data_IF_174205461910
#
_entry.id   IF_174205461910
#
_cell.length_a   1.000
_cell.length_b   1.000
_cell.length_c   1.000
_cell.angle_alpha   90.00
_cell.angle_beta   90.00
_cell.angle_gamma   90.00
#
_symmetry.space_group_name_H-M   'P 1'
#
loop_
_entity.id
_entity.type
_entity.pdbx_description
1 polymer ?
#
# COMPACT_ATOMS: atom_id res chain seq x y z
N UNK A 1 -9.45 47.26 14.07
CA UNK A 1 -10.32 48.80 14.48
C UNK A 1 -8.59 49.81 13.87
N UNK A 2 -8.98 50.34 13.26
CA UNK A 2 -8.17 51.39 11.46
C UNK A 2 -7.64 50.27 10.94
N UNK A 3 -8.37 51.46 9.67
CA UNK A 3 -8.78 51.84 8.98
C UNK A 3 -7.15 52.67 8.52
N UNK A 4 -7.46 52.65 7.31
CA UNK A 4 -7.53 53.71 5.97
C UNK A 4 -7.15 54.88 5.58
N UNK A 5 -6.10 55.10 4.55
CA UNK A 5 -6.77 56.43 3.82
C UNK A 5 -5.68 56.27 3.00
N UNK A 6 -5.78 56.38 1.24
CA UNK A 6 -6.02 56.50 0.18
C UNK A 6 -5.31 57.66 -0.43
N UNK A 7 -5.15 57.59 -2.02
CA UNK A 7 -5.23 58.68 -2.81
C UNK A 7 -5.48 58.29 -4.15
N UNK A 8 -6.00 58.27 -5.35
CA UNK A 8 -6.20 59.42 -5.77
C UNK A 8 -5.22 60.04 -6.58
N UNK A 9 -5.18 60.52 -8.44
CA UNK A 9 -6.54 60.26 -9.08
C UNK A 9 -5.41 60.43 -10.42
N UNK A 10 -6.02 60.10 -11.53
CA UNK A 10 -6.46 60.60 -13.09
C UNK A 10 -5.51 61.63 -13.39
N UNK A 11 -5.15 61.18 -14.94
CA UNK A 11 -5.42 62.18 -16.07
C UNK A 11 -4.98 61.11 -18.00
N UNK A 12 -5.69 61.63 -18.50
CA UNK A 12 -5.53 60.96 -19.95
C UNK A 12 -5.02 62.28 -20.83
N UNK A 13 -4.40 62.24 -22.02
CA UNK A 13 -5.09 62.65 -22.82
C UNK A 13 -4.70 61.80 -24.36
N UNK A 14 -5.89 61.60 -25.11
CA UNK A 14 -5.80 60.97 -26.59
C UNK A 14 -4.73 61.66 -27.87
N UNK A 15 -4.46 60.65 -28.48
CA UNK A 15 -4.69 60.15 -30.07
C UNK A 15 -3.94 59.22 -30.04
N UNK A 16 -4.04 58.49 -31.55
CA UNK A 16 -5.04 58.68 -32.82
C UNK A 16 -5.25 57.33 -33.38
N UNK A 17 -6.45 56.72 -33.94
CA UNK A 17 -6.15 55.29 -35.10
C UNK A 17 -6.21 55.61 -36.25
N UNK A 18 -5.69 54.70 -36.71
CA UNK A 18 -6.91 54.05 -38.10
C UNK A 18 -6.30 52.59 -38.01
N UNK A 19 -7.52 51.95 -38.04
CA UNK A 19 -7.98 50.99 -38.48
C UNK A 19 -7.10 49.66 -39.32
N UNK A 20 -7.19 48.86 -38.59
CA UNK A 20 -7.53 47.64 -39.97
C UNK A 20 -7.72 46.01 -39.40
N UNK A 21 -9.29 45.99 -39.19
CA UNK A 21 -9.63 44.45 -39.34
C UNK A 21 -8.75 43.28 -39.01
N UNK A 22 -9.37 42.36 -37.85
CA UNK A 22 -8.77 41.07 -37.99
C UNK A 22 -10.02 40.33 -37.44
N UNK A 23 -10.35 39.97 -38.67
CA UNK A 23 -10.98 38.59 -39.49
C UNK A 23 -10.54 37.51 -39.39
N UNK A 24 -9.54 36.58 -38.34
CA UNK A 24 -8.34 35.38 -38.39
C UNK A 24 -8.94 34.57 -37.24
N UNK A 25 -9.22 33.89 -38.54
CA UNK A 25 -9.52 32.18 -37.92
C UNK A 25 -9.04 31.56 -36.62
N UNK A 26 -9.60 31.80 -35.53
CA UNK A 26 -9.78 30.62 -34.34
C UNK A 26 -10.14 29.05 -34.45
N UNK A 27 -10.17 28.34 -35.57
CA UNK A 27 -11.03 27.26 -35.82
C UNK A 27 -10.42 26.21 -36.09
N UNK A 28 -8.39 26.28 -36.02
CA UNK A 28 -7.65 24.97 -36.25
C UNK A 28 -6.75 24.18 -35.49
N UNK A 29 -6.79 24.67 -34.30
CA UNK A 29 -6.22 24.39 -32.91
C UNK A 29 -7.01 22.92 -32.18
N UNK A 30 -8.23 22.65 -32.45
CA UNK A 30 -9.20 21.95 -31.18
C UNK A 30 -8.77 20.66 -31.92
N UNK A 31 -8.23 20.49 -32.88
CA UNK A 31 -8.82 18.91 -34.00
C UNK A 31 -7.60 18.20 -33.63
N UNK A 32 -6.51 18.42 -33.52
CA UNK A 32 -5.25 17.83 -33.19
C UNK A 32 -5.00 16.79 -32.12
N UNK A 33 -5.92 17.26 -30.94
CA UNK A 33 -5.29 16.39 -29.33
C UNK A 33 -5.98 15.47 -29.20
N UNK A 34 -7.07 14.48 -30.53
CA UNK A 34 -8.37 14.05 -30.26
C UNK A 34 -7.62 12.80 -31.10
N UNK A 35 -7.31 12.99 -32.20
CA UNK A 35 -6.70 12.46 -33.10
C UNK A 35 -6.05 10.63 -32.54
N UNK A 36 -6.04 10.76 -31.50
CA UNK A 36 -5.11 9.26 -30.46
C UNK A 36 -6.04 8.72 -29.73
N UNK A 37 -7.64 8.78 -29.45
CA UNK A 37 -8.19 8.01 -28.93
C UNK A 37 -8.99 6.83 -30.13
N UNK A 38 -8.75 5.88 -29.88
CA UNK A 38 -8.95 4.50 -30.40
C UNK A 38 -9.65 3.80 -29.68
N UNK A 39 -11.35 3.99 -30.02
CA UNK A 39 -12.26 2.89 -29.43
C UNK A 39 -12.18 1.47 -30.16
N UNK A 40 -12.07 0.42 -29.07
CA UNK A 40 -12.53 -0.79 -29.29
C UNK A 40 -13.78 -1.49 -29.59
N UNK A 41 -14.24 -2.09 -30.39
CA UNK A 41 -15.99 -2.42 -30.23
C UNK A 41 -15.78 -3.75 -29.75
N UNK A 42 -14.68 -4.45 -29.84
CA UNK A 42 -14.62 -6.21 -29.72
C UNK A 42 -13.98 -6.22 -28.40
N UNK A 43 -13.29 -5.24 -26.86
CA UNK A 43 -13.23 -5.32 -26.24
C UNK A 43 -14.65 -5.51 -24.72
N UNK A 44 -14.18 -6.25 -24.49
CA UNK A 44 -15.21 -6.55 -22.85
C UNK A 44 -15.17 -5.65 -22.16
N UNK A 45 -14.27 -4.21 -22.22
CA UNK A 45 -14.84 -3.13 -21.74
C UNK A 45 -15.73 -1.78 -22.34
N UNK A 46 -16.68 -1.73 -21.94
CA UNK A 46 -17.47 -0.96 -22.21
C UNK A 46 -17.06 0.13 -22.90
N UNK A 47 -17.14 0.90 -23.98
CA UNK A 47 -16.74 2.21 -24.83
C UNK A 47 -16.76 4.07 -24.01
N UNK A 48 -17.36 4.07 -23.01
CA UNK A 48 -17.07 4.85 -22.00
C UNK A 48 -16.15 4.67 -20.87
N UNK A 49 -15.86 3.21 -20.98
CA UNK A 49 -14.89 3.47 -19.96
C UNK A 49 -13.39 3.33 -20.54
N UNK A 50 -13.63 2.93 -21.88
CA UNK A 50 -12.16 2.70 -22.76
C UNK A 50 -11.83 4.52 -23.05
N UNK A 51 -12.99 5.25 -22.94
CA UNK A 51 -13.31 6.12 -23.76
C UNK A 51 -12.63 7.26 -22.40
N UNK A 52 -13.06 6.95 -21.42
CA UNK A 52 -12.39 7.66 -20.05
C UNK A 52 -11.04 7.64 -19.49
N UNK A 53 -10.32 6.40 -19.95
CA UNK A 53 -8.98 5.94 -19.67
C UNK A 53 -8.16 6.49 -20.48
N UNK A 54 -8.28 6.38 -21.90
CA UNK A 54 -8.02 7.02 -22.69
C UNK A 54 -7.53 8.61 -22.46
N UNK A 55 -8.37 9.13 -22.64
CA UNK A 55 -8.54 10.70 -21.83
C UNK A 55 -7.81 11.00 -20.83
N UNK A 56 -7.95 10.33 -19.78
CA UNK A 56 -7.34 10.17 -18.57
C UNK A 56 -5.78 10.62 -18.52
N UNK A 57 -5.55 8.96 -19.33
CA UNK A 57 -3.81 8.50 -19.64
C UNK A 57 -3.05 9.66 -20.76
N UNK A 58 -4.32 10.51 -21.22
CA UNK A 58 -3.18 11.11 -22.04
C UNK A 58 -3.31 12.60 -21.07
N UNK A 59 -4.27 12.92 -19.86
CA UNK A 59 -4.27 14.20 -19.29
C UNK A 59 -2.80 14.16 -18.30
N UNK A 60 -2.98 13.09 -17.99
CA UNK A 60 -1.57 12.31 -17.37
C UNK A 60 -0.20 12.63 -17.94
N UNK A 61 0.22 12.35 -19.19
CA UNK A 61 1.33 12.13 -19.97
C UNK A 61 1.35 13.46 -20.08
N UNK A 62 0.91 14.90 -20.20
CA UNK A 62 0.84 15.93 -20.61
C UNK A 62 0.92 15.96 -21.94
N UNK A 63 0.38 14.92 -22.67
CA UNK A 63 0.57 14.66 -24.06
C UNK A 63 -0.28 16.14 -25.03
N UNK A 64 -1.60 16.51 -24.07
CA UNK A 64 -2.49 17.62 -24.14
C UNK A 64 -1.31 18.51 -23.96
N UNK A 65 -0.56 19.38 -24.94
CA UNK A 65 0.33 20.54 -24.85
C UNK A 65 -0.32 21.38 -24.53
N UNK A 66 0.21 22.43 -23.10
CA UNK A 66 0.23 23.23 -22.07
C UNK A 66 -1.16 24.53 -23.06
N UNK A 67 -0.84 24.69 -24.30
CA UNK A 67 -2.14 25.90 -25.03
C UNK A 67 -3.51 25.24 -25.27
N UNK A 68 -3.55 24.16 -24.95
CA UNK A 68 -5.19 23.46 -25.21
C UNK A 68 -5.86 23.48 -23.94
N UNK A 69 -6.64 24.38 -23.48
CA UNK A 69 -7.21 24.15 -22.02
C UNK A 69 -9.06 23.67 -22.56
N UNK A 70 -9.28 23.50 -23.35
CA UNK A 70 -10.73 23.21 -23.96
C UNK A 70 -10.78 22.01 -24.27
N UNK A 71 -11.68 21.04 -24.17
CA UNK A 71 -12.22 20.03 -24.82
C UNK A 71 -13.24 20.55 -25.54
N UNK A 72 -13.01 19.51 -27.00
CA UNK A 72 -14.19 19.90 -28.07
C UNK A 72 -15.79 19.21 -27.03
N UNK A 73 -16.60 19.51 -27.36
CA UNK A 73 -18.66 19.41 -27.08
C UNK A 73 -18.61 18.20 -27.72
N UNK A 74 -19.15 17.87 -26.59
CA UNK A 74 -19.72 16.25 -26.69
C UNK A 74 -20.53 15.63 -27.74
N UNK A 75 -20.51 16.79 -28.50
CA UNK A 75 -21.17 16.66 -29.98
C UNK A 75 -20.29 16.52 -30.62
N UNK A 76 -19.23 17.44 -30.97
CA UNK A 76 -18.13 16.87 -31.69
C UNK A 76 -17.34 15.57 -31.74
N UNK A 77 -16.91 15.55 -29.98
CA UNK A 77 -16.51 14.21 -29.73
C UNK A 77 -17.20 13.00 -30.36
N UNK A 78 -18.90 12.81 -30.16
CA UNK A 78 -19.25 11.69 -30.46
C UNK A 78 -19.50 11.82 -32.21
N UNK A 79 -19.55 12.61 -32.32
CA UNK A 79 -19.15 12.59 -34.25
C UNK A 79 -18.16 12.03 -34.64
N UNK A 80 -17.01 12.69 -34.15
CA UNK A 80 -15.65 12.21 -34.45
C UNK A 80 -15.63 10.49 -34.05
N UNK A 81 -15.60 10.18 -33.44
CA UNK A 81 -15.37 9.03 -32.42
C UNK A 81 -16.38 8.08 -32.89
N UNK A 82 -17.56 8.31 -33.61
CA UNK A 82 -18.93 7.54 -34.50
C UNK A 82 -19.32 6.87 -32.96
N UNK A 83 -19.50 7.30 -31.94
CA UNK A 83 -20.25 6.81 -30.58
C UNK A 83 -21.49 7.74 -30.13
N UNK A 84 -22.05 7.12 -29.26
CA UNK A 84 -23.62 8.24 -29.27
C UNK A 84 -23.11 8.92 -28.27
N UNK A 85 -23.83 9.90 -28.15
CA UNK A 85 -23.90 11.02 -27.48
C UNK A 85 -23.88 11.13 -25.83
N UNK A 86 -24.57 10.03 -25.47
CA UNK A 86 -24.83 9.47 -24.06
C UNK A 86 -23.56 8.78 -23.36
N UNK A 87 -22.77 7.61 -24.33
CA UNK A 87 -21.67 7.46 -24.27
C UNK A 87 -20.06 8.31 -23.64
N UNK A 88 -20.13 9.62 -24.44
CA UNK A 88 -19.33 10.51 -24.20
C UNK A 88 -19.58 10.80 -23.27
N UNK A 89 -20.72 11.80 -22.83
CA UNK A 89 -21.74 11.97 -21.64
C UNK A 89 -21.04 11.41 -20.18
N UNK A 90 -21.01 10.08 -20.30
CA UNK A 90 -20.55 9.30 -19.47
C UNK A 90 -18.93 9.09 -18.66
N UNK A 91 -18.06 9.07 -20.06
CA UNK A 91 -16.72 9.22 -19.73
C UNK A 91 -16.34 10.59 -19.53
N UNK A 92 -17.26 11.92 -19.84
CA UNK A 92 -16.73 13.19 -19.77
C UNK A 92 -17.15 13.20 -18.08
N UNK A 93 -18.32 13.10 -17.80
CA UNK A 93 -18.83 13.15 -16.51
C UNK A 93 -17.91 12.27 -15.13
N UNK A 94 -17.50 11.16 -15.55
CA UNK A 94 -16.51 10.84 -14.52
C UNK A 94 -15.12 11.26 -14.40
N UNK A 95 -14.68 12.29 -15.84
CA UNK A 95 -13.40 13.18 -15.68
C UNK A 95 -13.79 14.10 -14.98
N UNK A 96 -15.18 14.17 -15.23
CA UNK A 96 -15.46 15.85 -14.16
C UNK A 96 -15.44 15.73 -12.77
N UNK A 97 -16.06 14.72 -12.24
CA UNK A 97 -16.34 13.52 -11.12
C UNK A 97 -14.65 13.89 -10.48
N UNK A 98 -14.07 12.69 -11.12
CA UNK A 98 -12.38 13.04 -10.19
C UNK A 98 -11.55 14.13 -10.51
N UNK A 99 -12.37 15.53 -11.20
CA UNK A 99 -11.11 16.32 -10.87
C UNK A 99 -10.35 16.63 -12.40
N UNK A 100 -10.48 16.32 -13.04
CA UNK A 100 -9.55 15.66 -14.09
C UNK A 100 -10.04 17.45 -15.54
N UNK A 101 -11.26 17.52 -15.06
CA UNK A 101 -12.26 18.43 -16.09
C UNK A 101 -13.31 18.99 -15.44
N UNK A 102 -13.19 20.27 -15.80
CA UNK A 102 -14.06 21.44 -15.19
C UNK A 102 -15.09 22.35 -16.48
N UNK A 103 -16.70 22.03 -15.93
CA UNK A 103 -17.54 22.33 -17.22
C UNK A 103 -17.86 24.04 -16.46
N UNK A 104 -17.24 24.52 -17.17
CA UNK A 104 -18.43 26.29 -17.03
C UNK A 104 -19.51 26.28 -18.23
N UNK A 105 -20.67 26.63 -17.23
CA UNK A 105 -22.59 27.13 -17.83
C UNK A 105 -21.84 27.89 -19.25
N UNK A 106 -22.31 27.43 -20.48
CA UNK A 106 -22.23 28.16 -21.97
C UNK A 106 -20.69 28.23 -21.63
N UNK A 107 -19.68 28.13 -21.64
CA UNK A 107 -18.42 28.35 -21.93
C UNK A 107 -17.87 26.83 -22.30
N UNK A 108 -18.38 25.38 -22.32
CA UNK A 108 -17.19 24.06 -22.55
C UNK A 108 -16.85 23.61 -21.40
N UNK A 109 -16.02 22.50 -21.23
CA UNK A 109 -15.87 21.62 -20.39
C UNK A 109 -13.84 22.14 -21.13
N UNK A 110 -13.51 22.12 -20.23
CA UNK A 110 -12.08 22.72 -19.84
C UNK A 110 -11.02 21.66 -18.88
N UNK A 111 -9.94 21.58 -19.19
CA UNK A 111 -8.89 20.78 -18.62
C UNK A 111 -8.34 21.65 -17.05
N UNK A 112 -8.68 21.00 -15.98
CA UNK A 112 -8.07 21.36 -14.73
C UNK A 112 -7.12 21.89 -14.76
N UNK A 113 -6.96 23.21 -14.03
CA UNK A 113 -5.58 23.78 -13.95
C UNK A 113 -4.31 23.09 -13.09
N UNK A 114 -5.18 22.19 -12.53
CA UNK A 114 -4.14 21.41 -11.24
C UNK A 114 -5.38 19.72 -11.40
N UNK A 115 -4.28 19.25 -12.03
CA UNK A 115 -4.68 18.14 -12.58
C UNK A 115 -4.52 16.75 -11.40
N UNK A 116 -4.96 15.92 -10.48
CA UNK A 116 -5.20 14.95 -9.09
C UNK A 116 -4.05 14.60 -9.51
N UNK A 117 -3.25 13.82 -10.33
CA UNK A 117 -1.71 13.73 -9.94
C UNK A 117 -0.39 14.05 -9.84
N UNK A 118 -0.56 15.59 -10.01
CA UNK A 118 -0.21 16.90 -9.94
C UNK A 118 -0.06 16.86 -8.28
N UNK A 119 -0.58 16.62 -7.57
CA UNK A 119 -0.44 16.30 -5.91
C UNK A 119 -0.31 15.24 -5.40
N UNK A 120 -0.48 13.75 -6.24
CA UNK A 120 0.10 12.95 -5.87
C UNK A 120 1.60 12.08 -6.50
N UNK A 121 1.44 12.61 -7.18
CA UNK A 121 2.96 13.27 -7.75
C UNK A 121 3.76 13.82 -6.69
N UNK A 122 4.46 13.25 -5.63
CA UNK A 122 5.90 13.64 -4.87
C UNK A 122 6.87 14.15 -6.20
N UNK A 123 6.82 15.51 -6.23
CA UNK A 123 7.93 16.10 -7.23
C UNK A 123 8.85 15.03 -7.65
N UNK A 124 8.94 14.27 -8.54
CA UNK A 124 10.15 14.16 -8.93
C UNK A 124 11.19 14.84 -9.44
N UNK A 125 11.86 15.20 -7.90
CA UNK A 125 13.02 16.09 -7.45
C UNK A 125 13.59 15.30 -8.85
N UNK A 126 14.19 15.93 -9.68
CA UNK A 126 15.72 15.50 -10.12
C UNK A 126 16.16 14.53 -9.66
N UNK A 127 16.65 13.08 -10.34
CA UNK A 127 17.25 12.45 -9.14
C UNK A 127 18.12 12.52 -8.26
N UNK A 128 18.46 13.40 -7.67
CA UNK A 128 19.25 13.37 -6.80
C UNK A 128 19.84 12.34 -6.94
N UNK A 129 21.51 12.01 -7.16
CA UNK A 129 21.77 10.40 -7.18
C UNK A 129 21.43 10.27 -5.62
N UNK A 130 21.00 8.95 -5.24
CA UNK A 130 20.57 8.73 -3.84
C UNK A 130 21.98 8.57 -3.39
N UNK A 131 22.02 9.71 -2.24
CA UNK A 131 23.30 9.37 -1.42
C UNK A 131 22.89 8.23 -1.03
N UNK A 132 23.48 7.26 -1.14
CA UNK A 132 23.17 5.74 -0.60
C UNK A 132 24.01 6.00 0.62
N UNK A 133 23.40 6.53 1.55
CA UNK A 133 23.93 6.67 2.85
C UNK A 133 23.60 4.88 3.48
N UNK A 134 24.70 4.45 3.99
CA UNK A 134 24.48 3.28 3.73
C UNK A 134 23.19 2.77 5.48
N UNK A 135 22.36 2.17 5.23
CA UNK A 135 21.85 1.47 6.20
C UNK A 135 22.11 1.51 7.19
N UNK A 136 21.61 2.76 8.31
CA UNK A 136 22.25 2.56 10.08
C UNK A 136 21.81 1.37 10.60
N UNK A 137 22.62 0.36 11.00
CA UNK A 137 22.49 -0.88 11.09
C UNK A 137 22.89 -0.61 12.56
N UNK A 138 22.45 -0.89 13.99
CA UNK A 138 22.59 -1.11 15.42
C UNK A 138 24.07 -1.61 15.66
N UNK A 139 25.01 -1.50 16.21
CA UNK A 139 26.18 -2.42 16.42
C UNK A 139 25.59 -3.39 16.48
N UNK A 140 24.35 -4.26 17.85
CA UNK A 140 24.17 -5.05 18.21
C UNK A 140 23.42 -5.99 16.78
N UNK A 141 22.55 -5.37 16.06
CA UNK A 141 22.52 -6.06 14.89
C UNK A 141 24.22 -6.56 13.58
N UNK A 142 24.91 -5.64 13.61
CA UNK A 142 25.93 -5.95 13.00
C UNK A 142 26.69 -7.00 13.55
N UNK A 143 27.25 -7.21 14.84
CA UNK A 143 28.03 -8.05 16.20
C UNK A 143 27.12 -9.52 15.95
N UNK A 144 25.55 -10.05 14.93
CA UNK A 144 25.46 -10.89 15.25
C UNK A 144 26.05 -12.00 14.37
N UNK A 145 26.72 -12.59 14.90
CA UNK A 145 27.43 -13.41 13.41
C UNK A 145 26.61 -14.48 12.51
N UNK A 146 26.63 -14.20 11.16
CA UNK A 146 26.28 -14.43 9.69
C UNK A 146 26.84 -15.28 9.51
N UNK A 147 26.28 -16.81 9.93
CA UNK A 147 27.04 -18.02 9.13
C UNK A 147 26.00 -18.20 8.09
N UNK A 148 25.36 -17.79 7.64
CA UNK A 148 24.48 -17.76 6.49
C UNK A 148 25.12 -18.26 5.50
N UNK A 149 24.75 -19.67 4.16
CA UNK A 149 25.24 -19.41 2.71
C UNK A 149 24.12 -19.73 2.16
N UNK A 150 24.45 -18.22 1.51
CA UNK A 150 23.62 -18.67 0.12
C UNK A 150 22.34 -18.22 0.31
N UNK A 151 20.97 -18.65 -0.32
CA UNK A 151 19.48 -18.43 0.15
C UNK A 151 18.91 -19.18 1.07
N UNK A 152 19.61 -19.40 2.15
CA UNK A 152 19.32 -20.24 3.47
C UNK A 152 17.98 -19.66 4.57
N UNK A 153 17.26 -18.69 3.51
CA UNK A 153 15.62 -17.94 3.90
C UNK A 153 14.87 -18.35 2.95
N UNK A 154 15.25 -18.66 2.12
CA UNK A 154 14.35 -19.12 0.94
C UNK A 154 13.40 -20.45 1.82
N UNK A 155 12.55 -20.17 2.55
CA UNK A 155 11.98 -21.18 3.09
C UNK A 155 10.14 -21.16 1.84
N UNK A 156 10.77 -21.07 1.07
CA UNK A 156 9.45 -20.87 -0.13
C UNK A 156 9.15 -22.45 0.08
N UNK A 157 8.09 -22.37 1.16
CA UNK A 157 6.86 -23.74 0.74
C UNK A 157 6.21 -23.55 -0.36
N UNK A 158 6.68 -23.01 -1.38
CA UNK A 158 6.89 -23.01 -3.02
C UNK A 158 7.40 -23.95 -3.85
N UNK A 159 8.04 -25.04 -3.42
CA UNK A 159 8.58 -26.45 -4.26
C UNK A 159 7.35 -27.06 -4.54
N UNK A 160 7.52 -27.67 -6.00
CA UNK A 160 6.30 -28.66 -6.36
C UNK A 160 6.17 -29.26 -6.03
N UNK A 161 4.61 -29.58 -5.03
CA UNK A 161 4.60 -31.03 -4.36
C UNK A 161 5.64 -32.57 -5.17
N UNK A 162 6.14 -32.59 -3.48
CA UNK A 162 7.35 -33.76 -3.51
C UNK A 162 8.02 -33.99 -2.25
N UNK A 163 8.49 -34.45 -1.82
CA UNK A 163 9.33 -35.11 -1.06
C UNK A 163 10.17 -33.97 -0.17
N UNK A 164 10.04 -33.37 0.64
CA UNK A 164 10.40 -32.13 1.71
C UNK A 164 11.75 -32.96 2.45
N UNK A 165 12.85 -32.89 2.65
CA UNK A 165 13.62 -33.54 3.87
C UNK A 165 14.21 -32.33 4.52
N UNK A 166 13.70 -31.10 4.79
CA UNK A 166 13.74 -30.22 5.62
C UNK A 166 13.18 -30.14 6.87
N UNK A 167 14.18 -30.34 7.52
CA UNK A 167 13.86 -30.33 9.07
C UNK A 167 12.85 -29.68 9.81
N UNK A 168 12.00 -29.66 10.81
CA UNK A 168 11.37 -29.20 11.23
C UNK A 168 9.85 -28.40 10.79
N UNK A 169 10.19 -29.46 9.47
CA UNK A 169 8.52 -29.09 8.64
C UNK A 169 7.33 -30.30 9.34
N UNK A 170 6.39 -29.69 9.86
CA UNK A 170 5.79 -30.65 10.58
C UNK A 170 4.54 -31.13 9.08
N UNK A 171 4.33 -32.38 9.64
CA UNK A 171 3.48 -33.25 8.61
C UNK A 171 1.82 -32.58 8.57
N UNK A 172 1.83 -31.37 7.30
CA UNK A 172 0.68 -30.33 7.23
C UNK A 172 -0.65 -31.37 6.76
N UNK A 173 -0.25 -32.29 5.65
CA UNK A 173 -1.32 -32.92 5.57
C UNK A 173 -1.85 -34.05 6.42
N UNK A 174 -1.34 -34.35 7.79
CA UNK A 174 -2.05 -34.47 8.75
C UNK A 174 -2.72 -33.86 10.04
N UNK A 175 -2.69 -32.90 9.53
CA UNK A 175 -3.22 -32.03 10.49
C UNK A 175 -4.91 -32.36 10.52
N UNK A 176 -5.26 -32.39 11.68
CA UNK A 176 -6.47 -32.71 11.99
C UNK A 176 -7.43 -31.56 11.48
N UNK A 177 -8.08 -30.66 10.45
CA UNK A 177 -8.27 -29.57 9.34
C UNK A 177 -9.64 -29.01 10.52
N UNK A 178 -10.90 -30.59 10.09
CA UNK A 178 -12.23 -30.38 10.66
C UNK A 178 -12.27 -30.66 12.42
N UNK A 179 -10.88 -31.10 12.78
CA UNK A 179 -11.67 -31.23 14.42
C UNK A 179 -11.50 -30.08 14.60
N UNK A 180 -10.64 -29.60 14.59
CA UNK A 180 -9.87 -28.02 14.70
C UNK A 180 -10.79 -27.06 14.28
N UNK A 181 -11.24 -27.04 13.14
CA UNK A 181 -12.62 -26.10 13.16
C UNK A 181 -13.62 -26.43 14.13
N UNK A 182 -14.02 -27.58 14.22
CA UNK A 182 -15.36 -27.78 15.47
C UNK A 182 -14.91 -27.64 16.99
N UNK A 183 -13.95 -27.17 16.97
CA UNK A 183 -13.10 -27.07 18.60
C UNK A 183 -13.47 -25.86 18.51
N UNK A 184 -12.56 -24.82 17.68
CA UNK A 184 -12.77 -23.38 17.16
C UNK A 184 -14.03 -23.22 17.68
N UNK A 185 -15.07 -23.44 16.63
CA UNK A 185 -16.39 -22.74 16.84
C UNK A 185 -16.94 -23.10 17.56
N UNK A 186 -16.83 -24.08 18.57
CA UNK A 186 -17.51 -24.53 19.79
C UNK A 186 -16.63 -23.43 20.87
N UNK A 187 -15.39 -23.04 21.16
CA UNK A 187 -14.63 -22.35 21.93
C UNK A 187 -15.48 -21.10 21.67
N UNK A 188 -15.37 -20.43 20.83
CA UNK A 188 -16.37 -18.92 20.16
C UNK A 188 -17.60 -18.92 20.47
N UNK A 189 -18.19 -20.25 20.70
CA UNK A 189 -19.73 -19.92 20.72
C UNK A 189 -20.02 -19.82 22.14
N UNK A 190 -19.14 -20.44 23.23
CA UNK A 190 -18.85 -20.81 24.81
C UNK A 190 -18.34 -19.51 25.43
N UNK A 191 -17.24 -18.60 24.81
CA UNK A 191 -16.06 -17.79 24.83
C UNK A 191 -16.95 -16.58 24.42
N UNK A 192 -17.41 -16.28 23.27
CA UNK A 192 -18.11 -15.10 22.39
C UNK A 192 -17.06 -13.95 22.50
N UNK A 193 -17.63 -12.87 22.92
CA UNK A 193 -16.72 -11.59 22.95
C UNK A 193 -15.51 -11.27 23.91
N UNK A 194 -15.98 -12.36 24.90
CA UNK A 194 -14.73 -11.91 25.85
C UNK A 194 -13.10 -12.31 25.30
N UNK A 195 -13.06 -13.67 24.26
CA UNK A 195 -12.07 -13.81 23.50
C UNK A 195 -11.27 -12.71 22.76
N UNK A 196 -11.94 -11.45 22.61
CA UNK A 196 -11.33 -10.63 22.08
C UNK A 196 -10.99 -9.41 22.64
N UNK A 197 -10.96 -9.69 24.12
CA UNK A 197 -9.85 -8.66 25.02
C UNK A 197 -8.45 -8.67 25.01
N UNK A 198 -7.72 -8.56 25.61
CA UNK A 198 -6.32 -8.99 25.92
C UNK A 198 -6.69 -9.53 27.17
N UNK A 199 -5.75 -10.87 26.92
CA UNK A 199 -5.74 -12.14 27.67
C UNK A 199 -4.23 -11.46 28.92
N UNK A 200 -4.42 -12.51 30.03
CA UNK A 200 -3.45 -12.37 31.01
C UNK A 200 -1.96 -11.96 30.26
N UNK A 201 -1.38 -11.79 30.73
CA UNK A 201 0.58 -11.45 30.01
C UNK A 201 0.91 -13.14 30.41
N UNK A 202 0.43 -13.55 31.10
CA UNK A 202 1.11 -15.21 30.89
C UNK A 202 0.15 -16.27 30.21
N UNK A 203 -0.88 -15.49 29.26
CA UNK A 203 -1.84 -16.79 28.45
C UNK A 203 -3.08 -16.71 29.06
N UNK A 204 -3.96 -17.12 28.79
CA UNK A 204 -5.55 -18.22 29.19
C UNK A 204 -5.30 -18.82 30.40
N UNK A 205 -6.22 -18.44 30.97
CA UNK A 205 -6.03 -19.49 32.17
C UNK A 205 -6.69 -20.72 32.12
N UNK A 206 -7.53 -21.41 31.71
CA UNK A 206 -7.99 -22.18 31.31
C UNK A 206 -6.78 -23.22 30.31
N UNK A 207 -6.51 -22.56 29.59
CA UNK A 207 -5.25 -23.29 28.63
C UNK A 207 -4.14 -23.48 29.52
N UNK A 208 -3.70 -22.59 30.70
CA UNK A 208 -3.08 -23.09 31.11
C UNK A 208 -3.08 -24.13 32.40
N UNK A 209 -4.17 -24.22 33.09
CA UNK A 209 -4.73 -25.50 33.66
C UNK A 209 -4.36 -26.55 32.68
N UNK A 210 -4.56 -27.16 31.63
CA UNK A 210 -4.86 -28.01 30.65
C UNK A 210 -3.50 -28.62 30.35
N UNK A 211 -2.68 -27.15 30.43
CA UNK A 211 -1.38 -27.37 29.46
C UNK A 211 -0.43 -28.44 31.08
N UNK A 212 -0.65 -27.92 32.04
CA UNK A 212 0.03 -28.31 33.25
C UNK A 212 -0.38 -29.57 33.54
N UNK A 213 -1.56 -30.01 33.33
CA UNK A 213 -1.82 -31.53 33.26
C UNK A 213 -1.29 -32.36 32.17
N UNK A 214 -1.45 -31.58 31.02
CA UNK A 214 -0.75 -32.46 30.19
C UNK A 214 0.75 -32.88 30.11
N UNK A 215 0.97 -31.60 30.73
CA UNK A 215 2.73 -31.75 30.54
C UNK A 215 2.90 -32.95 31.95
N UNK A 216 2.11 -33.02 33.15
CA UNK A 216 2.50 -33.70 34.17
C UNK A 216 1.88 -34.69 33.42
N UNK A 217 1.12 -35.52 32.84
CA UNK A 217 0.54 -36.56 32.48
C UNK A 217 1.99 -37.64 31.37
N UNK A 218 1.86 -36.38 30.19
CA UNK A 218 2.53 -37.02 29.49
C UNK A 218 4.18 -36.66 29.71
N UNK A 219 4.44 -35.75 30.06
CA UNK A 219 6.59 -35.39 30.21
C UNK A 219 6.97 -35.34 31.38
N UNK A 220 5.79 -35.75 32.84
CA UNK A 220 6.56 -35.84 33.84
C UNK A 220 6.60 -34.63 34.45
N UNK A 221 6.44 -33.57 33.71
CA UNK A 221 6.47 -32.21 34.46
C UNK A 221 5.22 -31.62 35.59
N UNK A 222 5.68 -31.86 36.55
CA UNK A 222 5.43 -31.26 38.21
C UNK A 222 5.43 -29.99 37.87
N UNK A 223 4.83 -28.95 37.36
CA UNK A 223 4.22 -27.72 37.24
C UNK A 223 2.60 -27.03 37.50
N UNK A 224 2.66 -25.79 38.08
CA UNK A 224 1.57 -25.47 38.74
C UNK A 224 1.20 -24.34 37.47
N UNK A 225 -0.18 -23.91 37.25
CA UNK A 225 -0.22 -23.27 35.83
C UNK A 225 0.05 -22.23 36.06
N UNK A 226 0.56 -21.54 37.31
CA UNK A 226 0.98 -19.97 37.76
C UNK A 226 2.25 -20.27 37.06
N UNK A 227 2.73 -20.97 36.60
CA UNK A 227 4.59 -20.94 36.24
C UNK A 227 4.50 -21.15 34.76
N UNK A 228 3.32 -21.59 34.13
CA UNK A 228 3.24 -22.00 32.37
C UNK A 228 2.82 -20.08 32.10
N UNK A 229 3.81 -19.96 30.93
CA UNK A 229 3.88 -18.33 29.94
C UNK A 229 3.35 -19.20 28.45
N UNK A 230 2.28 -18.94 28.53
CA UNK A 230 2.30 -18.60 27.03
C UNK A 230 2.59 -17.73 25.82
N UNK A 231 3.91 -18.63 24.50
CA UNK A 231 4.18 -17.54 23.54
C UNK A 231 3.84 -17.76 22.67
N UNK A 232 4.58 -17.16 21.35
CA UNK A 232 4.01 -17.41 19.99
C UNK A 232 5.31 -17.94 19.25
N UNK A 233 5.62 -18.79 20.36
CA UNK A 233 6.63 -19.72 19.66
C UNK A 233 8.01 -19.58 20.59
N UNK A 234 9.06 -20.51 20.40
CA UNK A 234 10.14 -20.47 21.22
C UNK A 234 11.30 -19.91 21.03
N UNK A 235 11.44 -19.12 19.99
CA UNK A 235 12.42 -17.65 20.31
C UNK A 235 11.62 -16.79 21.08
N UNK A 236 10.04 -16.20 21.11
CA UNK A 236 10.03 -15.34 22.24
C UNK A 236 10.07 -15.83 23.46
N UNK A 237 9.87 -17.67 23.65
CA UNK A 237 10.05 -18.07 24.99
C UNK A 237 11.65 -17.92 25.53
N UNK A 238 12.15 -17.92 24.30
CA UNK A 238 13.89 -18.13 24.73
C UNK A 238 14.47 -16.69 25.15
N UNK A 239 13.50 -15.49 24.57
CA UNK A 239 13.93 -14.26 24.47
C UNK A 239 13.95 -13.76 25.87
N UNK A 240 12.24 -14.37 26.48
CA UNK A 240 11.87 -13.97 28.01
C UNK A 240 13.02 -14.36 29.17
N UNK A 241 13.41 -16.07 28.63
CA UNK A 241 13.82 -16.60 29.73
C UNK A 241 15.11 -16.00 29.79
N UNK A 242 15.87 -15.30 28.48
CA UNK A 242 17.27 -14.57 28.51
C UNK A 242 17.27 -13.75 29.40
N UNK A 243 16.19 -12.77 29.14
CA UNK A 243 15.85 -11.43 29.97
C UNK A 243 15.85 -11.61 31.56
N UNK A 244 15.06 -12.47 31.57
CA UNK A 244 14.60 -12.60 32.57
C UNK A 244 16.12 -13.92 33.75
N UNK A 245 16.86 -14.09 33.33
CA UNK A 245 17.91 -14.65 33.87
C UNK A 245 19.22 -14.45 33.71
N UNK A 246 19.50 -13.83 32.60
CA UNK A 246 20.95 -13.26 32.53
C UNK A 246 21.48 -11.87 32.07
N UNK A 247 22.16 -11.73 32.97
CA UNK A 247 22.73 -10.02 33.10
C UNK A 247 23.68 -9.85 31.93
N UNK A 248 23.92 -8.73 31.48
CA UNK A 248 25.05 -8.25 30.26
C UNK A 248 26.52 -8.62 30.85
N UNK A 249 27.02 -9.35 29.84
CA UNK A 249 28.23 -10.29 30.21
C UNK A 249 28.65 -11.29 30.83
N UNK A 250 27.36 -11.89 30.79
CA UNK A 250 27.43 -13.18 31.88
C UNK A 250 27.26 -14.26 30.26
N UNK A 251 28.18 -15.58 31.04
CA UNK A 251 28.64 -16.18 30.41
C UNK A 251 27.49 -17.71 30.29
N UNK A 252 26.96 -17.68 29.03
CA UNK A 252 25.98 -18.95 28.72
C UNK A 252 26.46 -20.11 28.36
N UNK A 253 26.05 -21.18 28.66
CA UNK A 253 26.53 -22.34 28.27
C UNK A 253 25.62 -23.17 27.16
N UNK A 254 25.91 -23.62 25.59
CA UNK A 254 25.23 -24.15 24.38
C UNK A 254 25.82 -25.43 24.14
N UNK A 255 24.86 -26.08 24.26
CA UNK A 255 25.32 -27.43 23.37
C UNK A 255 25.90 -27.39 21.85
N UNK A 256 26.33 -27.84 21.13
CA UNK A 256 27.87 -27.51 19.94
C UNK A 256 28.06 -29.66 19.69
N UNK A 257 27.42 -29.71 18.64
CA UNK A 257 26.30 -29.12 17.78
C UNK A 257 25.01 -28.84 18.51
N UNK A 258 24.34 -27.57 18.70
CA UNK A 258 22.73 -27.36 18.71
C UNK A 258 22.19 -26.69 17.85
N UNK A 259 20.67 -26.12 18.86
CA UNK A 259 19.70 -25.17 18.22
C UNK A 259 20.53 -23.22 17.89
N UNK A 260 20.93 -23.26 16.60
CA UNK A 260 21.48 -21.96 16.97
C UNK A 260 20.85 -20.26 17.15
N UNK A 261 19.22 -20.74 17.15
CA UNK A 261 18.67 -19.50 17.55
C UNK A 261 19.09 -19.09 18.96
N UNK A 262 19.08 -20.46 19.94
CA UNK A 262 19.41 -20.19 21.49
C UNK A 262 20.96 -19.13 21.25
N UNK A 263 21.92 -19.74 20.80
CA UNK A 263 23.04 -18.73 20.49
C UNK A 263 23.16 -17.12 20.19
N UNK A 264 21.68 -16.96 19.05
CA UNK A 264 21.76 -15.78 18.49
C UNK A 264 20.42 -15.06 19.75
N UNK A 265 19.66 -15.57 20.48
CA UNK A 265 19.16 -14.88 21.46
C UNK A 265 20.31 -14.68 23.01
N UNK A 266 20.76 -15.24 23.17
CA UNK A 266 21.91 -15.33 24.26
C UNK A 266 22.74 -14.13 23.81
N UNK A 267 23.14 -14.15 22.67
CA UNK A 267 23.88 -12.99 22.23
C UNK A 267 23.60 -11.72 21.89
N UNK A 268 22.01 -11.33 21.55
CA UNK A 268 21.18 -10.70 21.83
C UNK A 268 21.19 -9.93 23.10
N UNK A 269 20.35 -10.89 24.03
CA UNK A 269 20.39 -10.54 25.61
C UNK A 269 21.68 -9.70 25.74
N UNK A 270 22.78 -9.73 25.53
CA UNK A 270 24.22 -9.15 25.67
C UNK A 270 25.37 -9.96 26.73
#
# INVERSE_FOLDING_TARGET
>A
MLLLMIGTKARTPNSEHPTSNVHGKRRRHSLVAFEMVRLDRTATEPLHQQLYRQIRDELASGSFNNNSSRLPSSRALAADLRVSRFTVNLALSRLQAEGYLQSKTGSGTFISEALPESFLSARTTKAVPATERPARLSNRVKDIPDHRVGKQFDFGIAGPPGVSFVPAVAALDEFPIEVWERLRAQVLAQKGAHLLQYASSRGDPELRKALATYLCDYRGARCHPDQIIITAGTQQAMMISAMALVNRGEVAWIEDPGFYQARRTFGFAG
#
